data_IF_505280770780
#
_entry.id   IF_505280770780
#
_cell.length_a   1.000
_cell.length_b   1.000
_cell.length_c   1.000
_cell.angle_alpha   90.00
_cell.angle_beta   90.00
_cell.angle_gamma   90.00
#
_symmetry.space_group_name_H-M   'P 1'
#
loop_
_entity.id
_entity.type
_entity.pdbx_description
1 polymer ?
#
# COMPACT_ATOMS: atom_id res chain seq x y z
N UNK A 1 -26.52 -4.28 12.75
CA UNK A 1 -26.24 -3.16 11.43
C UNK A 1 -24.46 -3.22 12.00
N UNK A 2 -24.33 -4.14 11.58
CA UNK A 2 -22.10 -4.22 12.05
C UNK A 2 -21.53 -3.66 11.00
N UNK A 3 -21.26 -2.07 11.33
CA UNK A 3 -20.35 -1.82 10.75
C UNK A 3 -19.06 -2.68 10.26
N UNK A 4 -18.68 -3.39 9.94
CA UNK A 4 -17.58 -4.38 9.48
C UNK A 4 -16.73 -3.29 10.08
N UNK A 5 -15.65 -4.07 11.21
CA UNK A 5 -14.87 -3.07 11.59
C UNK A 5 -13.37 -3.23 10.80
N UNK A 6 -13.47 -3.53 9.53
CA UNK A 6 -12.09 -3.25 8.68
C UNK A 6 -12.51 -1.52 7.94
N UNK A 7 -13.34 -1.09 8.33
CA UNK A 7 -14.12 0.37 7.30
C UNK A 7 -13.92 1.41 8.34
N UNK A 8 -14.01 0.86 9.59
CA UNK A 8 -13.76 2.02 10.70
C UNK A 8 -12.09 2.57 10.59
N UNK A 9 -12.09 3.71 10.16
CA UNK A 9 -10.63 4.25 10.24
C UNK A 9 -10.32 4.96 11.26
N UNK A 10 -9.49 4.60 12.38
CA UNK A 10 -9.17 4.77 13.80
C UNK A 10 -8.19 5.94 13.58
N UNK A 11 -6.93 5.69 13.04
CA UNK A 11 -6.00 5.89 13.47
C UNK A 11 -5.23 6.69 12.29
N UNK A 12 -5.04 8.09 12.52
CA UNK A 12 -4.46 8.91 11.70
C UNK A 12 -3.04 8.55 11.55
N UNK A 13 -2.20 8.76 10.01
CA UNK A 13 -0.99 9.36 9.83
C UNK A 13 -0.74 10.24 9.30
N UNK A 14 0.12 11.04 9.71
CA UNK A 14 1.29 12.56 9.01
C UNK A 14 1.80 12.10 7.98
N UNK A 15 1.35 12.44 6.80
CA UNK A 15 2.52 12.04 5.56
C UNK A 15 3.14 13.33 5.06
N UNK A 16 4.31 13.46 5.02
CA UNK A 16 4.35 14.53 4.61
C UNK A 16 5.09 14.36 2.55
N UNK A 17 4.95 15.34 1.89
CA UNK A 17 5.34 15.15 0.63
C UNK A 17 5.55 16.37 -0.25
N UNK A 18 6.58 16.73 -1.08
CA UNK A 18 6.90 17.85 -1.43
C UNK A 18 6.11 18.18 -2.12
N UNK A 19 6.25 19.40 -2.90
CA UNK A 19 5.03 20.20 -3.92
C UNK A 19 5.01 18.97 -5.24
N UNK A 20 5.79 18.06 -6.02
CA UNK A 20 5.70 17.73 -7.07
C UNK A 20 5.12 16.46 -6.68
N UNK A 21 5.59 15.51 -6.03
CA UNK A 21 5.31 14.72 -5.25
C UNK A 21 3.35 14.57 -4.98
N UNK A 22 3.16 15.62 -4.16
CA UNK A 22 1.62 15.92 -3.94
C UNK A 22 0.61 15.91 -5.39
N UNK A 23 1.25 16.98 -6.25
CA UNK A 23 0.69 17.32 -7.42
C UNK A 23 0.40 15.81 -8.50
N UNK A 24 1.40 14.83 -7.93
CA UNK A 24 1.23 13.61 -8.42
C UNK A 24 -0.17 12.91 -8.04
N UNK A 25 0.00 12.68 -6.75
CA UNK A 25 -0.97 12.36 -5.82
C UNK A 25 -2.39 12.76 -6.38
N UNK A 26 -2.61 13.65 -6.48
CA UNK A 26 -4.04 14.41 -6.53
C UNK A 26 -4.09 14.23 -7.83
N UNK A 27 -3.44 14.64 -9.02
CA UNK A 27 -3.56 14.20 -10.62
C UNK A 27 -4.82 12.55 -10.78
N UNK A 28 -3.65 11.65 -9.89
CA UNK A 28 -3.69 10.36 -10.22
C UNK A 28 -5.02 10.02 -8.90
N UNK A 29 -5.29 10.89 -7.82
CA UNK A 29 -6.64 10.78 -7.06
C UNK A 29 -7.82 11.21 -8.08
N UNK A 30 -7.74 12.30 -9.43
CA UNK A 30 -8.72 13.20 -9.89
C UNK A 30 -8.97 11.87 -10.85
N UNK A 31 -7.72 11.39 -11.35
CA UNK A 31 -8.01 10.42 -12.86
C UNK A 31 -9.30 8.96 -12.37
N UNK A 32 -8.45 8.81 -11.13
CA UNK A 32 -9.41 7.51 -10.28
C UNK A 32 -10.46 7.53 -9.67
N UNK A 33 -11.35 9.00 -9.40
CA UNK A 33 -12.17 9.68 -8.68
C UNK A 33 -12.12 9.09 -7.07
N UNK A 34 -11.43 9.26 -6.86
CA UNK A 34 -11.33 9.36 -5.39
C UNK A 34 -10.59 10.39 -4.72
N UNK A 35 -10.64 10.22 -3.19
CA UNK A 35 -9.68 11.32 -2.53
C UNK A 35 -8.09 11.00 -2.64
N UNK A 36 -7.17 12.09 -2.46
CA UNK A 36 -5.52 11.45 -2.23
C UNK A 36 -5.82 10.80 -1.13
N UNK A 37 -6.36 10.63 0.12
CA UNK A 37 -6.01 9.47 1.38
C UNK A 37 -6.31 8.45 1.17
N UNK A 38 -7.30 8.25 0.08
CA UNK A 38 -7.54 6.88 -0.07
C UNK A 38 -6.79 6.16 -1.25
N UNK A 39 -6.68 7.44 -2.46
CA UNK A 39 -5.93 6.79 -3.24
C UNK A 39 -3.78 6.35 -2.66
N UNK A 40 -3.50 7.34 -1.63
CA UNK A 40 -2.51 6.84 -0.93
C UNK A 40 -2.21 5.89 -0.33
N UNK A 41 -3.58 5.56 0.55
CA UNK A 41 -3.50 4.17 1.58
C UNK A 41 -3.64 2.93 0.57
N UNK A 42 -4.24 3.15 -0.60
CA UNK A 42 -4.14 1.73 -1.72
C UNK A 42 -3.21 1.33 -2.65
N UNK A 43 -2.18 2.18 -2.80
CA UNK A 43 -0.82 2.27 -3.37
C UNK A 43 -0.21 1.65 -2.30
N UNK A 44 -0.59 2.42 -0.99
CA UNK A 44 0.73 1.74 -0.38
C UNK A 44 0.27 0.35 0.14
N UNK A 45 -0.88 -0.20 0.24
CA UNK A 45 -1.56 -1.37 0.68
C UNK A 45 -0.95 -2.48 -0.39
N UNK A 46 -0.76 -2.18 -1.76
CA UNK A 46 -0.70 -2.68 -3.20
C UNK A 46 0.83 -2.92 -2.69
N UNK A 47 1.68 -2.16 -2.75
CA UNK A 47 3.07 -1.89 -2.49
C UNK A 47 3.51 -2.51 -1.48
N UNK A 48 3.07 -2.78 0.01
CA UNK A 48 2.98 -4.14 0.95
C UNK A 48 2.71 -5.31 0.42
N UNK A 49 1.65 -5.54 -1.03
CA UNK A 49 1.62 -7.02 -1.26
C UNK A 49 2.20 -7.23 -2.34
N UNK A 50 3.33 -6.63 -2.82
CA UNK A 50 4.36 -6.67 -3.63
C UNK A 50 5.74 -7.11 -2.88
N UNK A 51 5.83 -6.33 -1.74
CA UNK A 51 7.05 -6.52 -0.98
C UNK A 51 6.96 -7.93 0.13
N UNK A 52 6.10 -8.19 0.15
CA UNK A 52 5.52 -9.72 1.29
C UNK A 52 5.72 -10.67 0.14
N UNK A 53 5.16 -10.64 -1.38
CA UNK A 53 5.12 -11.45 -2.59
C UNK A 53 6.93 -11.94 -2.88
N UNK A 54 7.60 -10.74 -3.05
CA UNK A 54 8.68 -10.97 -3.47
C UNK A 54 9.92 -11.68 -1.77
N UNK A 55 9.44 -11.52 -0.58
CA UNK A 55 10.25 -12.11 0.57
C UNK A 55 10.19 -13.90 0.58
N UNK A 56 8.95 -13.69 -0.26
CA UNK A 56 8.45 -15.70 -0.18
C UNK A 56 9.22 -15.92 -0.93
N UNK A 57 9.22 -15.62 -2.00
CA UNK A 57 10.01 -16.25 -3.38
C UNK A 57 11.86 -16.37 -2.84
N UNK A 58 12.67 -15.63 -2.54
CA UNK A 58 13.84 -15.56 -1.99
C UNK A 58 13.96 -16.47 -1.20
N UNK A 59 12.96 -16.48 0.22
CA UNK A 59 13.39 -17.56 1.12
C UNK A 59 12.91 -19.33 0.80
N UNK A 60 12.50 -18.80 -0.11
CA UNK A 60 11.96 -20.62 -0.77
C UNK A 60 12.88 -20.89 -1.74
N UNK A 61 13.80 -20.91 -2.49
CA UNK A 61 15.20 -20.61 -2.88
C UNK A 61 16.22 -20.95 -2.19
N UNK A 62 16.41 -20.00 -1.35
CA UNK A 62 17.03 -21.05 0.13
C UNK A 62 17.44 -21.96 0.76
N UNK A 63 15.38 -22.21 0.90
CA UNK A 63 15.53 -23.88 1.27
C UNK A 63 15.95 -24.67 0.78
N UNK A 64 15.35 -24.60 -0.98
CA UNK A 64 15.97 -25.27 -1.72
C UNK A 64 17.49 -25.92 -1.98
N UNK A 65 18.40 -24.51 -1.25
CA UNK A 65 19.44 -25.22 -1.77
C UNK A 65 20.46 -25.36 -0.25
N UNK A 66 19.58 -25.30 0.66
CA UNK A 66 20.36 -25.89 1.72
C UNK A 66 19.92 -27.18 2.05
N UNK A 67 18.93 -27.99 1.25
CA UNK A 67 18.62 -29.07 1.11
C UNK A 67 18.88 -30.15 -0.34
N UNK A 68 19.58 -29.52 -0.85
CA UNK A 68 20.99 -29.94 -2.05
C UNK A 68 21.71 -30.38 -1.93
#
# INVERSE_FOLDING_TARGET
MYADPVHIRSKRVNLSLNSTEMRVVEAMAELHGVQPSVFIRELAMEALKHLHGSKSATGAEEKRHAYA
#
